data_IF_713386430821
#
_entry.id   IF_713386430821
#
_cell.length_a   1.000
_cell.length_b   1.000
_cell.length_c   1.000
_cell.angle_alpha   90.00
_cell.angle_beta   90.00
_cell.angle_gamma   90.00
#
_symmetry.space_group_name_H-M   'P 1'
#
loop_
_entity.id
_entity.type
_entity.pdbx_description
1 polymer ?
#
# COMPACT_ATOMS: atom_id res chain seq x y z
N UNK A 1 5.12 -17.80 14.23
CA UNK A 1 5.60 -17.09 13.00
C UNK A 1 5.97 -16.00 13.18
N UNK A 2 6.91 -16.00 12.29
CA UNK A 2 7.95 -14.21 12.01
C UNK A 2 7.35 -13.43 12.15
N UNK A 3 6.17 -13.20 10.94
CA UNK A 3 5.33 -12.01 10.98
C UNK A 3 4.12 -11.72 12.55
N UNK A 4 3.94 -12.70 13.09
CA UNK A 4 3.13 -12.15 14.71
C UNK A 4 3.95 -11.16 14.66
N UNK A 5 5.11 -10.86 15.47
CA UNK A 5 5.84 -10.00 15.79
C UNK A 5 5.58 -8.63 15.50
N UNK A 6 5.34 -8.21 13.72
CA UNK A 6 4.79 -7.29 13.22
C UNK A 6 3.45 -6.57 13.49
N UNK A 7 2.56 -7.68 13.54
CA UNK A 7 1.22 -7.46 13.85
C UNK A 7 0.88 -7.20 15.02
N UNK A 8 1.17 -6.06 15.74
CA UNK A 8 1.23 -5.66 17.17
C UNK A 8 0.81 -4.52 16.81
N UNK A 9 -0.62 -3.77 16.84
CA UNK A 9 -1.00 -2.92 17.28
C UNK A 9 -0.80 -1.86 18.36
N UNK A 10 -0.12 -2.12 19.85
CA UNK A 10 0.50 -1.60 20.72
C UNK A 10 1.32 -0.87 20.30
N UNK A 11 2.30 -1.10 19.15
CA UNK A 11 3.28 -0.98 18.39
C UNK A 11 3.35 0.32 17.11
N UNK A 12 3.70 1.26 17.26
CA UNK A 12 4.24 2.07 15.73
C UNK A 12 5.50 1.59 14.78
N UNK A 13 5.05 1.45 13.72
CA UNK A 13 6.33 1.11 13.10
C UNK A 13 6.60 2.54 12.37
N UNK A 14 8.21 2.18 11.88
CA UNK A 14 8.51 3.45 10.96
C UNK A 14 8.69 3.24 9.80
N UNK A 15 8.36 3.93 8.79
CA UNK A 15 8.23 3.56 7.62
C UNK A 15 8.71 4.68 6.57
N UNK A 16 9.66 4.64 5.82
CA UNK A 16 10.08 5.61 4.95
C UNK A 16 10.04 4.79 3.06
N UNK A 17 9.11 5.78 2.65
CA UNK A 17 8.95 5.23 1.35
C UNK A 17 9.99 6.52 1.00
N UNK A 18 10.48 6.14 -0.80
CA UNK A 18 11.20 6.79 -1.66
C UNK A 18 11.19 6.11 -2.80
N UNK A 19 10.54 7.16 -3.64
CA UNK A 19 10.86 7.26 -5.40
C UNK A 19 11.29 8.02 -5.89
N UNK A 20 11.47 7.87 -6.89
CA UNK A 20 12.24 9.33 -8.14
C UNK A 20 10.52 9.56 -8.61
N UNK A 21 10.85 10.85 -8.89
CA UNK A 21 9.30 11.84 -9.79
C UNK A 21 8.89 11.33 -10.42
N UNK A 22 9.58 10.70 -11.63
CA UNK A 22 9.15 9.91 -12.42
C UNK A 22 8.27 8.81 -12.62
N UNK A 23 8.61 8.32 -11.16
CA UNK A 23 7.54 7.26 -10.51
C UNK A 23 6.20 7.40 -10.11
N UNK A 24 6.92 8.52 -9.25
CA UNK A 24 5.94 9.37 -8.24
C UNK A 24 4.75 10.00 -9.38
N UNK A 25 5.25 10.47 -10.47
CA UNK A 25 3.70 10.85 -11.48
C UNK A 25 3.47 9.74 -12.19
N UNK A 26 3.83 8.70 -12.24
CA UNK A 26 3.29 7.79 -13.15
C UNK A 26 1.98 6.85 -11.86
N UNK A 27 2.52 7.01 -11.00
CA UNK A 27 1.13 6.83 -9.78
C UNK A 27 0.11 7.34 -9.50
N UNK A 28 -0.19 8.41 -10.55
CA UNK A 28 -1.13 9.18 -10.56
C UNK A 28 -2.53 8.20 -11.07
N UNK A 29 -3.54 8.48 -10.32
CA UNK A 29 -4.52 7.43 -10.85
C UNK A 29 -4.84 8.32 -11.99
N UNK A 30 -5.25 7.12 -13.24
CA UNK A 30 -6.05 6.96 -14.65
C UNK A 30 -7.59 7.99 -14.48
N UNK A 31 -7.86 9.19 -15.19
CA UNK A 31 -8.83 9.29 -15.41
C UNK A 31 -10.32 8.66 -16.39
N UNK A 32 -10.43 7.46 -15.35
CA UNK A 32 -11.09 6.24 -16.53
C UNK A 32 -12.43 6.82 -17.28
N UNK A 33 -12.96 7.95 -16.71
CA UNK A 33 -14.45 8.80 -17.50
C UNK A 33 -14.16 9.28 -19.19
N UNK A 34 -12.30 9.34 -19.36
CA UNK A 34 -12.11 10.24 -20.71
C UNK A 34 -11.81 8.50 -21.57
N UNK A 35 -12.35 8.02 -21.15
CA UNK A 35 -12.49 6.80 -22.20
C UNK A 35 -11.22 6.36 -22.75
N UNK A 36 -10.19 6.95 -22.12
CA UNK A 36 -8.95 6.49 -22.79
C UNK A 36 -7.87 5.06 -21.86
N UNK A 37 -8.61 3.99 -21.94
CA UNK A 37 -7.49 2.74 -22.19
C UNK A 37 -6.62 3.00 -22.94
N UNK A 38 -5.57 3.21 -22.27
CA UNK A 38 -3.95 2.99 -22.83
C UNK A 38 -3.87 1.86 -23.75
N UNK A 39 -3.15 1.96 -24.63
CA UNK A 39 -2.73 0.87 -25.95
C UNK A 39 -2.26 -0.01 -25.43
N UNK A 40 -1.42 -0.73 -24.19
CA UNK A 40 -1.02 -1.71 -23.72
C UNK A 40 -2.23 -2.29 -22.43
N UNK A 41 -3.20 -2.46 -23.07
CA UNK A 41 -4.17 -3.26 -22.15
C UNK A 41 -3.89 -4.63 -21.81
N UNK A 42 -3.20 -5.22 -23.33
CA UNK A 42 -2.70 -6.66 -23.38
C UNK A 42 -1.11 -7.22 -22.97
N UNK A 43 -1.05 -6.86 -21.57
CA UNK A 43 0.31 -8.23 -21.34
C UNK A 43 0.24 -9.57 -21.74
N UNK A 44 1.05 -9.86 -22.62
CA UNK A 44 1.16 -11.47 -22.81
C UNK A 44 1.78 -12.44 -21.31
N UNK A 45 0.69 -12.52 -20.43
CA UNK A 45 1.29 -13.30 -19.53
C UNK A 45 0.94 -14.54 -19.20
N UNK A 46 2.44 -16.27 -19.66
CA UNK A 46 2.63 -17.41 -20.17
C UNK A 46 1.68 -17.22 -21.01
N UNK A 47 2.35 -16.90 -22.28
CA UNK A 47 1.62 -16.87 -23.77
C UNK A 47 0.33 -16.88 -24.07
N UNK A 48 -0.86 -16.39 -23.38
CA UNK A 48 -1.66 -16.25 -23.54
C UNK A 48 -2.22 -14.25 -23.42
N UNK A 49 -3.24 -14.19 -24.32
CA UNK A 49 -3.49 -12.71 -24.00
C UNK A 49 -4.64 -13.12 -22.94
N UNK A 50 -4.10 -12.31 -21.65
CA UNK A 50 -5.28 -12.03 -20.56
C UNK A 50 -5.88 -10.08 -20.80
N UNK A 51 -7.13 -10.09 -20.89
CA UNK A 51 -7.69 -8.77 -20.42
C UNK A 51 -6.94 -8.70 -18.78
N UNK A 52 -6.41 -7.55 -18.44
CA UNK A 52 -5.46 -6.93 -17.53
C UNK A 52 -6.68 -6.26 -17.05
N UNK A 53 -7.13 -6.53 -16.80
CA UNK A 53 -8.28 -5.74 -15.66
C UNK A 53 -7.01 -4.08 -15.08
N UNK A 54 -7.31 -3.17 -15.83
CA UNK A 54 -6.39 -1.94 -15.30
C UNK A 54 -7.00 -1.64 -14.32
N UNK A 55 -6.43 -1.35 -12.98
CA UNK A 55 -6.44 -0.87 -11.74
C UNK A 55 -6.36 0.72 -12.51
N UNK A 56 -7.51 1.52 -12.02
CA UNK A 56 -7.65 3.14 -12.40
C UNK A 56 -6.24 3.58 -11.42
N UNK A 57 -5.72 2.73 -10.47
CA UNK A 57 -4.60 3.40 -9.76
C UNK A 57 -2.76 2.18 -10.73
N UNK A 58 -1.99 2.75 -11.36
CA UNK A 58 -1.09 2.38 -12.16
C UNK A 58 -0.26 1.89 -10.45
N UNK A 59 0.67 0.98 -10.90
CA UNK A 59 1.63 0.34 -10.03
C UNK A 59 3.23 1.19 -10.85
N UNK A 60 4.10 1.97 -9.28
CA UNK A 60 4.93 2.73 -9.66
C UNK A 60 6.34 1.98 -8.65
N UNK A 61 7.36 2.35 -8.87
CA UNK A 61 8.82 1.34 -7.83
C UNK A 61 9.38 2.57 -7.43
N UNK A 62 9.57 1.63 -6.53
CA UNK A 62 10.47 2.58 -5.47
C UNK A 62 11.36 1.98 -4.24
N UNK A 63 11.64 2.27 -3.40
CA UNK A 63 12.10 1.69 -2.16
C UNK A 63 11.28 2.00 -1.06
N UNK A 64 11.38 0.89 0.51
CA UNK A 64 10.61 1.27 1.12
C UNK A 64 11.72 0.61 2.74
N UNK A 65 11.59 2.02 3.36
CA UNK A 65 12.54 1.32 4.80
C UNK A 65 11.51 1.34 5.75
N UNK A 66 11.76 0.19 6.88
CA UNK A 66 10.91 -0.39 7.81
C UNK A 66 11.23 -0.40 8.78
N UNK A 67 11.47 -0.06 10.30
CA UNK A 67 11.93 0.12 11.52
C UNK A 67 13.59 0.01 11.11
N UNK A 68 14.53 0.76 9.91
CA UNK A 68 15.56 0.81 9.33
C UNK A 68 15.90 -0.31 8.55
N UNK A 69 15.22 -1.41 8.44
CA UNK A 69 15.61 -2.61 7.38
C UNK A 69 14.79 -2.07 6.24
N UNK A 70 16.10 -1.30 4.68
CA UNK A 70 15.81 -1.02 3.77
C UNK A 70 15.33 -2.07 2.58
N UNK A 71 14.37 -2.33 1.59
CA UNK A 71 14.18 -2.68 0.98
C UNK A 71 13.73 -2.45 -0.80
N UNK A 72 14.57 -2.46 -1.57
CA UNK A 72 14.53 -2.06 -2.88
C UNK A 72 13.85 -2.43 -3.97
N UNK A 73 13.28 -1.74 -5.11
CA UNK A 73 12.66 -2.48 -5.83
C UNK A 73 10.81 -2.93 -5.42
N UNK A 74 10.55 -2.51 -4.31
CA UNK A 74 8.99 -2.52 -4.03
C UNK A 74 8.09 -1.81 -5.16
N UNK A 75 6.83 -2.09 -5.03
CA UNK A 75 6.06 -1.85 -5.94
C UNK A 75 4.96 -0.58 -5.37
N UNK A 76 4.20 0.28 -5.27
CA UNK A 76 3.16 1.07 -4.68
C UNK A 76 2.14 1.56 -5.36
N UNK A 77 1.24 1.73 -5.18
CA UNK A 77 0.27 1.95 -5.71
C UNK A 77 -0.92 2.95 -4.95
N UNK A 78 -2.04 4.10 -5.67
CA UNK A 78 -2.42 4.49 -4.46
C UNK A 78 -3.94 3.32 -4.80
N UNK A 79 -5.09 2.98 -3.48
CA UNK A 79 -5.75 1.66 -3.49
C UNK A 79 -7.32 3.04 -2.95
N UNK A 80 -8.47 2.62 -3.37
CA UNK A 80 -9.65 2.87 -2.66
C UNK A 80 -10.46 3.30 -3.95
N UNK A 81 -11.69 4.18 -3.63
CA UNK A 81 -12.45 4.44 -4.52
C UNK A 81 -13.24 5.80 -3.73
N UNK A 82 -14.10 5.99 -2.83
CA UNK A 82 -14.53 7.26 -2.67
C UNK A 82 -13.26 7.62 -1.68
N UNK A 83 -12.68 6.84 -0.87
CA UNK A 83 -11.61 7.53 0.13
C UNK A 83 -10.45 8.24 -0.65
N UNK A 84 -10.25 7.69 -1.62
CA UNK A 84 -9.33 8.60 -2.86
C UNK A 84 -9.80 9.91 -3.23
N UNK A 85 -10.89 9.85 -3.62
CA UNK A 85 -11.44 10.85 -3.99
C UNK A 85 -11.93 12.07 -2.96
N UNK A 86 -12.27 11.61 -1.63
CA UNK A 86 -12.31 12.66 -0.72
C UNK A 86 -11.28 13.27 0.32
N UNK A 87 -9.90 12.53 -0.30
CA UNK A 87 -8.47 13.00 -0.10
C UNK A 87 -7.85 13.77 -1.28
N UNK A 88 -8.64 14.23 -2.10
CA UNK A 88 -7.88 14.96 -3.40
C UNK A 88 -7.18 16.40 -2.34
N UNK A 89 -6.25 16.32 -3.56
CA UNK A 89 -5.22 17.27 -2.71
C UNK A 89 -3.98 16.83 -1.54
N UNK A 90 -4.61 16.05 -0.59
CA UNK A 90 -3.76 15.63 0.54
C UNK A 90 -2.97 14.37 -0.05
N UNK A 91 -1.05 14.64 0.48
CA UNK A 91 -0.47 13.64 -0.30
C UNK A 91 -0.67 12.51 0.67
N UNK A 92 -1.45 12.47 2.17
CA UNK A 92 -1.93 11.61 2.75
C UNK A 92 -2.84 10.63 1.95
N UNK A 93 -2.49 9.67 0.92
CA UNK A 93 -3.65 8.82 0.44
C UNK A 93 -3.25 7.02 0.96
N UNK A 94 -4.44 6.55 1.12
CA UNK A 94 -4.51 4.79 0.81
C UNK A 94 -3.61 4.41 -0.06
N UNK A 95 -2.56 3.65 0.52
CA UNK A 95 -1.97 3.14 -0.84
C UNK A 95 -1.71 1.23 -0.71
N UNK A 96 -1.47 0.98 -1.56
CA UNK A 96 -0.70 -0.82 -1.48
C UNK A 96 0.57 -0.77 -2.07
N UNK A 97 1.32 -1.22 -1.03
CA UNK A 97 2.81 -1.82 -1.14
C UNK A 97 3.05 -3.27 -1.50
N UNK A 98 3.73 -3.77 -2.59
CA UNK A 98 3.68 -4.95 -2.86
C UNK A 98 5.51 -5.44 -3.00
N UNK A 99 5.78 -5.63 -1.72
CA UNK A 99 7.05 -6.04 -1.44
C UNK A 99 8.14 -6.99 -2.52
N UNK A 100 8.08 -7.90 -2.93
CA UNK A 100 8.00 -8.67 -3.54
C UNK A 100 7.88 -8.26 -5.26
N UNK A 101 7.74 -7.16 -5.48
CA UNK A 101 7.52 -6.26 -6.86
C UNK A 101 8.44 -6.62 -8.15
N UNK A 102 10.03 -6.03 -7.96
CA UNK A 102 10.86 -7.12 -8.69
C UNK A 102 11.84 -8.29 -8.84
N UNK A 103 11.86 -8.16 -7.34
CA UNK A 103 12.56 -9.55 -6.73
C UNK A 103 11.47 -10.47 -5.52
N UNK A 104 10.98 -11.57 -6.27
CA UNK A 104 9.95 -12.86 -6.19
C UNK A 104 10.37 -12.86 -4.54
N UNK A 105 11.26 -13.08 -4.17
CA UNK A 105 11.78 -13.50 -2.76
C UNK A 105 12.03 -12.50 -2.09
N UNK A 106 11.36 -11.32 -1.87
CA UNK A 106 11.30 -10.58 -1.11
C UNK A 106 10.46 -10.10 -0.31
N UNK A 107 10.84 -10.25 1.00
CA UNK A 107 9.77 -10.19 2.05
C UNK A 107 10.21 -9.01 3.10
N UNK A 108 9.26 -8.97 3.92
CA UNK A 108 9.63 -8.68 5.08
C UNK A 108 9.10 -9.30 6.25
N UNK A 109 9.86 -10.15 7.13
CA UNK A 109 8.93 -11.26 8.27
C UNK A 109 8.01 -12.18 7.21
N UNK A 110 8.25 -12.31 6.23
CA UNK A 110 7.18 -13.18 5.65
C UNK A 110 5.74 -12.43 4.86
N UNK A 111 5.83 -11.48 4.94
CA UNK A 111 4.70 -10.37 4.00
C UNK A 111 5.51 -10.05 3.12
N UNK A 112 4.60 -10.07 1.97
CA UNK A 112 4.77 -9.69 0.41
C UNK A 112 4.07 -8.38 0.19
N UNK A 113 3.00 -8.44 0.85
CA UNK A 113 2.02 -7.12 0.37
C UNK A 113 1.45 -6.61 1.83
N UNK A 114 1.34 -5.27 2.03
CA UNK A 114 1.00 -3.98 2.83
C UNK A 114 0.14 -3.22 2.33
N UNK A 115 -1.42 -3.38 2.83
CA UNK A 115 -2.08 -2.23 3.03
C UNK A 115 -2.20 -0.98 3.67
N UNK A 116 -1.74 0.01 3.41
CA UNK A 116 -1.62 1.41 3.98
C UNK A 116 -3.41 2.06 4.40
N UNK A 117 -3.78 2.20 5.50
CA UNK A 117 -4.91 2.49 5.23
C UNK A 117 -4.72 4.02 5.81
N UNK A 118 -4.99 5.22 5.00
CA UNK A 118 -4.73 6.70 5.91
C UNK A 118 -5.54 7.15 7.13
N UNK A 119 -7.10 6.36 6.92
CA UNK A 119 -7.63 6.63 7.68
C UNK A 119 -8.29 8.34 7.27
N UNK A 120 -8.44 8.93 6.57
CA UNK A 120 -8.81 10.23 6.22
C UNK A 120 -10.35 10.17 6.50
N UNK A 121 -11.17 9.20 6.89
CA UNK A 121 -12.77 9.44 7.05
C UNK A 121 -13.24 8.94 8.66
N UNK A 122 -11.81 8.54 9.23
CA UNK A 122 -11.85 7.94 10.40
C UNK A 122 -10.70 8.51 11.66
N UNK A 123 -11.35 9.60 12.03
CA UNK A 123 -10.61 10.76 12.74
C UNK A 123 -9.93 9.89 14.18
N UNK A 124 -10.27 9.16 14.52
CA UNK A 124 -9.82 7.98 15.59
C UNK A 124 -8.81 7.28 15.58
N UNK A 125 -8.62 6.99 13.83
CA UNK A 125 -7.49 5.67 13.50
C UNK A 125 -7.71 4.82 13.34
N UNK A 126 -8.91 4.14 14.71
CA UNK A 126 -8.93 2.76 15.66
C UNK A 126 -10.39 1.81 14.91
N UNK A 127 -10.83 2.53 13.73
CA UNK A 127 -12.21 1.71 13.46
C UNK A 127 -11.87 0.30 12.77
N UNK A 128 -10.55 0.78 11.49
CA UNK A 128 -10.29 -0.75 11.62
C UNK A 128 -9.84 -1.95 11.71
N UNK A 129 -8.41 -0.87 13.35
CA UNK A 129 -8.18 -2.29 14.07
C UNK A 129 -9.14 -2.63 14.99
N UNK A 130 -10.03 -2.01 15.80
CA UNK A 130 -11.37 -2.78 17.03
C UNK A 130 -12.01 -3.25 16.14
N UNK A 131 -12.69 -3.25 14.30
CA UNK A 131 -13.62 -4.14 13.99
C UNK A 131 -12.78 -5.58 13.52
N UNK A 132 -11.75 -5.50 13.37
CA UNK A 132 -11.15 -6.69 12.96
C UNK A 132 -10.35 -7.31 13.84
N UNK A 133 -10.40 -6.71 15.51
CA UNK A 133 -10.00 -6.79 16.69
C UNK A 133 -11.57 -7.71 16.82
N UNK A 134 -12.43 -7.31 16.73
CA UNK A 134 -13.73 -7.60 17.40
C UNK A 134 -14.10 -8.98 16.68
N UNK A 135 -13.97 -9.24 14.92
CA UNK A 135 -14.02 -10.25 14.63
C UNK A 135 -13.49 -11.68 14.91
N UNK A 136 -11.96 -11.27 15.06
CA UNK A 136 -11.44 -12.10 15.52
C UNK A 136 -11.70 -12.66 16.46
N UNK A 137 -12.19 -11.81 17.84
CA UNK A 137 -12.49 -12.28 19.27
C UNK A 137 -13.77 -13.27 18.98
N UNK A 138 -14.67 -12.84 18.15
CA UNK A 138 -15.42 -13.75 17.63
C UNK A 138 -15.33 -14.53 16.85
N UNK A 139 -14.64 -15.31 16.50
CA UNK A 139 -14.23 -16.71 16.05
C UNK A 139 -14.02 -16.33 14.40
N UNK A 140 -14.52 -14.99 13.84
CA UNK A 140 -14.12 -14.80 12.37
C UNK A 140 -13.15 -14.49 12.03
N UNK A 141 -12.39 -15.04 11.01
CA UNK A 141 -11.04 -14.83 10.15
C UNK A 141 -11.37 -13.40 9.51
N UNK A 142 -10.21 -12.65 10.34
CA UNK A 142 -10.61 -11.38 10.19
C UNK A 142 -8.65 -10.66 9.74
N UNK A 143 -8.43 -9.60 8.76
CA UNK A 143 -7.37 -9.39 8.75
C UNK A 143 -6.69 -8.72 10.11
N UNK A 144 -5.32 -8.89 10.21
CA UNK A 144 -4.51 -8.38 11.54
C UNK A 144 -4.24 -6.88 10.88
N UNK A 145 -3.85 -6.23 12.16
CA UNK A 145 -3.94 -4.91 11.85
C UNK A 145 -2.52 -4.34 12.81
N UNK A 146 -1.89 -2.93 12.71
CA UNK A 146 -1.05 -2.83 12.91
C UNK A 146 -0.54 -1.02 12.58
N UNK A 147 -0.16 -0.36 13.48
CA UNK A 147 0.16 1.23 12.97
C UNK A 147 1.57 1.56 12.31
N UNK A 148 1.76 2.36 11.71
CA UNK A 148 2.31 3.25 10.93
C UNK A 148 3.09 4.59 10.89
N UNK A 149 4.13 5.45 11.29
CA UNK A 149 4.02 6.59 10.90
C UNK A 149 4.95 6.19 9.80
N UNK A 150 4.37 6.86 8.22
CA UNK A 150 4.82 7.09 7.54
C UNK A 150 5.24 8.38 6.63
N UNK A 151 6.82 8.49 6.30
CA UNK A 151 7.81 9.54 5.66
C UNK A 151 7.82 9.24 4.25
N UNK A 152 7.85 10.44 3.16
CA UNK A 152 7.95 10.50 1.92
C UNK A 152 9.57 11.23 1.41
N UNK A 153 9.88 10.78 0.63
CA UNK A 153 11.28 11.20 -0.28
C UNK A 153 10.72 11.12 -2.02
N UNK A 154 11.15 12.26 -2.35
CA UNK A 154 11.08 12.35 -3.65
C UNK A 154 11.92 13.54 -4.08
N UNK A 155 13.29 12.57 -4.63
CA UNK A 155 14.54 13.94 -4.22
C UNK A 155 14.06 15.15 -5.23
N UNK A 156 14.15 16.10 -4.85
CA UNK A 156 14.03 17.78 -5.36
C UNK A 156 12.59 18.42 -4.95
N UNK A 157 11.64 17.33 -4.77
CA UNK A 157 10.32 17.96 -4.69
C UNK A 157 9.99 17.48 -2.84
N UNK A 158 10.01 16.82 -2.26
CA UNK A 158 10.25 16.08 -0.81
C UNK A 158 10.89 15.79 -0.30
N UNK A 159 11.39 16.23 0.92
CA UNK A 159 12.48 15.64 1.69
C UNK A 159 11.85 15.07 3.32
N UNK A 160 11.89 13.44 3.20
CA UNK A 160 11.28 13.10 4.09
C UNK A 160 10.08 13.70 4.84
N UNK A 161 8.76 14.46 4.01
CA UNK A 161 7.83 14.65 4.05
C UNK A 161 7.22 13.66 4.95
N UNK A 162 6.47 14.13 5.86
CA UNK A 162 5.52 13.40 6.82
C UNK A 162 4.01 13.35 6.52
N UNK A 163 3.83 12.13 6.18
CA UNK A 163 2.67 11.50 5.60
C UNK A 163 1.39 11.46 7.15
N UNK A 164 2.04 11.43 8.16
CA UNK A 164 1.43 10.82 9.26
C UNK A 164 0.88 9.44 9.31
N UNK A 165 0.45 9.14 10.42
CA UNK A 165 0.28 7.99 10.80
C UNK A 165 -0.68 7.28 10.03
N UNK A 166 -0.72 6.05 9.51
CA UNK A 166 -1.44 4.35 8.74
C UNK A 166 -2.02 3.88 9.61
N UNK A 167 -3.13 2.97 9.63
CA UNK A 167 -3.36 1.59 9.74
C UNK A 167 -3.03 0.65 8.85
N UNK A 168 -1.98 -0.14 9.34
CA UNK A 168 -1.46 -1.37 8.53
C UNK A 168 -2.18 -2.42 8.71
N UNK A 169 -2.94 -2.80 7.23
CA UNK A 169 -3.90 -4.27 7.19
C UNK A 169 -3.32 -4.40 6.59
N UNK A 170 -2.82 -6.66 6.99
CA UNK A 170 -3.14 -7.58 6.47
C UNK A 170 -3.96 -7.88 4.79
N UNK A 171 -2.99 -8.59 4.35
CA UNK A 171 -3.39 -8.69 2.67
C UNK A 171 -4.36 -9.97 3.04
N UNK A 172 -5.50 -9.91 2.90
CA UNK A 172 -6.31 -11.36 2.43
C UNK A 172 -6.08 -12.02 1.10
N UNK A 173 -5.26 -13.14 1.00
CA UNK A 173 -5.07 -13.94 -0.02
C UNK A 173 -5.15 -14.98 0.08
N UNK A 174 -4.97 -15.85 -0.77
CA UNK A 174 -4.74 -17.63 -0.48
C UNK A 174 -4.08 -18.21 0.16
N UNK A 175 -2.99 -17.90 1.41
CA UNK A 175 -2.47 -18.08 2.70
C UNK A 175 -3.47 -17.38 3.40
N UNK A 176 -4.54 -16.64 3.68
CA UNK A 176 -5.08 -15.76 4.54
C UNK A 176 -5.64 -16.76 5.54
#
# INVERSE_FOLDING_TARGET
>A
QPSNAFWNDSKIHRFHLEMSEAEWEAMKALDTRKGVAPADSLKKIDGEQREVHRSRFPWAEGSLTINGEHLNGIGARYKGNASFNLMRGSLKRNMKIKLDWTNKDQNYKSIETLNLNAGGLDPSKLRDVFGYWLFREAGVPAPRTTFADITLTIPGRYEQEYLGLYTIVEQVNKSF
#
